data_IF_411273168907
#
_entry.id   IF_411273168907
#
_cell.length_a   1.000
_cell.length_b   1.000
_cell.length_c   1.000
_cell.angle_alpha   90.00
_cell.angle_beta   90.00
_cell.angle_gamma   90.00
#
_symmetry.space_group_name_H-M   'P 1'
#
loop_
_entity.id
_entity.type
_entity.pdbx_description
1 polymer ?
#
# COMPACT_ATOMS: atom_id res chain seq x y z
N UNK A 1 -18.11 -5.20 11.77
CA UNK A 1 -16.83 -4.57 10.89
C UNK A 1 -17.84 -4.73 9.26
N UNK A 2 -17.82 -3.72 8.67
CA UNK A 2 -18.92 -3.39 7.53
C UNK A 2 -17.32 -4.17 6.52
N UNK A 3 -17.91 -5.09 6.04
CA UNK A 3 -16.82 -5.19 4.36
C UNK A 3 -15.88 -4.35 3.59
N UNK A 4 -17.22 -3.44 3.27
CA UNK A 4 -16.88 -1.83 2.33
C UNK A 4 -15.68 -1.54 3.01
N UNK A 5 -16.23 -0.92 4.82
CA UNK A 5 -14.59 -0.42 5.62
C UNK A 5 -13.36 -1.13 5.44
N UNK A 6 -13.57 -2.47 5.52
CA UNK A 6 -12.34 -3.90 5.23
C UNK A 6 -11.58 -3.09 3.96
N UNK A 7 -11.96 -3.22 3.08
CA UNK A 7 -12.17 -2.80 1.65
C UNK A 7 -10.74 -1.23 1.28
N UNK A 8 -12.38 -0.64 1.80
CA UNK A 8 -11.66 0.84 1.98
C UNK A 8 -10.04 1.41 2.83
N UNK A 9 -9.91 0.47 4.04
CA UNK A 9 -8.80 0.27 4.70
C UNK A 9 -7.66 -0.39 3.79
N UNK A 10 -8.07 -1.70 3.17
CA UNK A 10 -6.43 -2.16 2.70
C UNK A 10 -6.30 -1.33 1.25
N UNK A 11 -6.95 -0.24 0.48
CA UNK A 11 -7.03 0.65 -0.25
C UNK A 11 -6.23 1.44 0.23
N UNK A 12 -6.30 2.24 1.49
CA UNK A 12 -5.82 3.41 2.26
C UNK A 12 -4.58 2.72 1.85
N UNK A 13 -4.02 1.63 2.69
CA UNK A 13 -2.11 1.50 2.34
C UNK A 13 -1.93 2.55 1.33
N UNK A 14 -1.67 1.63 0.12
CA UNK A 14 -1.36 2.24 -0.98
C UNK A 14 -1.29 3.35 -1.49
N UNK A 15 -2.67 4.05 -1.22
CA UNK A 15 -3.26 5.50 -1.21
C UNK A 15 -2.70 6.73 -0.79
N UNK A 16 -2.08 6.18 0.56
CA UNK A 16 -1.79 6.94 1.72
C UNK A 16 -0.09 6.70 1.44
N UNK A 17 0.50 5.60 0.60
CA UNK A 17 1.81 5.63 0.50
C UNK A 17 2.39 5.63 -1.20
N UNK A 18 1.23 6.28 -1.91
CA UNK A 18 1.52 6.71 -3.00
C UNK A 18 2.72 6.70 -3.78
N UNK A 19 3.95 7.68 -3.10
CA UNK A 19 4.97 7.76 -3.40
C UNK A 19 5.86 6.36 -3.84
N UNK A 20 6.10 6.01 -2.08
CA UNK A 20 6.66 4.51 -2.09
C UNK A 20 5.96 3.16 -2.69
N UNK A 21 4.60 3.13 -3.13
CA UNK A 21 3.94 2.76 -3.67
C UNK A 21 3.93 2.29 -5.13
N UNK A 22 4.48 3.64 -6.15
CA UNK A 22 4.64 3.74 -7.36
C UNK A 22 6.37 2.98 -7.65
N UNK A 23 6.89 3.60 -6.52
CA UNK A 23 8.06 2.72 -7.03
C UNK A 23 8.24 1.30 -6.64
N UNK A 24 7.90 0.63 -5.22
CA UNK A 24 7.85 -0.91 -4.96
C UNK A 24 7.23 -1.54 -6.14
N UNK A 25 6.17 -0.98 -6.90
CA UNK A 25 5.16 -1.13 -7.56
C UNK A 25 5.50 -1.90 -9.31
N UNK A 26 6.21 -0.81 -9.55
CA UNK A 26 7.42 -0.11 -10.90
C UNK A 26 8.70 -1.13 -10.55
N UNK A 27 9.11 -1.41 -10.14
CA UNK A 27 10.33 -2.46 -9.83
C UNK A 27 9.96 -3.30 -9.53
N UNK A 28 8.78 -4.36 -8.82
CA UNK A 28 8.33 -5.53 -8.87
C UNK A 28 7.78 -5.90 -10.39
N UNK A 29 7.10 -5.02 -10.72
CA UNK A 29 6.78 -5.28 -12.23
C UNK A 29 7.78 -5.59 -13.14
N UNK A 30 8.78 -4.79 -12.95
CA UNK A 30 10.11 -4.75 -14.24
C UNK A 30 10.56 -6.47 -13.98
N UNK A 31 10.89 -6.88 -12.09
CA UNK A 31 11.20 -7.82 -11.97
C UNK A 31 10.50 -9.09 -12.52
N UNK A 32 9.00 -8.88 -12.24
CA UNK A 32 8.93 -10.01 -12.54
C UNK A 32 8.17 -10.23 -14.11
N UNK A 33 8.08 -9.48 -15.11
CA UNK A 33 8.34 -9.30 -16.48
C UNK A 33 9.49 -9.79 -16.74
N UNK A 34 10.59 -9.32 -16.37
CA UNK A 34 11.79 -9.86 -16.88
C UNK A 34 12.10 -11.02 -17.02
N UNK A 35 11.72 -11.86 -15.00
CA UNK A 35 11.77 -13.28 -14.78
C UNK A 35 11.20 -14.39 -15.91
N UNK A 36 9.73 -13.53 -16.14
CA UNK A 36 8.89 -13.93 -17.53
C UNK A 36 9.50 -14.18 -18.30
N UNK A 37 9.51 -13.37 -19.10
CA UNK A 37 10.51 -13.27 -20.27
C UNK A 37 11.78 -14.14 -20.39
N UNK A 38 12.98 -14.23 -19.03
CA UNK A 38 13.26 -15.11 -19.75
C UNK A 38 13.10 -16.79 -19.50
N UNK A 39 11.98 -17.04 -19.48
CA UNK A 39 11.73 -18.25 -19.12
C UNK A 39 12.80 -19.20 -17.66
N UNK A 40 12.84 -18.64 -17.28
CA UNK A 40 13.75 -18.83 -16.05
C UNK A 40 12.81 -19.69 -14.97
N UNK A 41 12.42 -20.40 -14.60
CA UNK A 41 12.48 -20.99 -13.49
C UNK A 41 13.58 -20.23 -12.62
N UNK A 42 13.36 -20.31 -11.17
CA UNK A 42 14.27 -19.57 -10.56
C UNK A 42 15.61 -20.63 -10.31
N UNK A 43 17.02 -20.49 -10.77
CA UNK A 43 17.49 -21.86 -10.68
C UNK A 43 17.84 -22.22 -11.90
N UNK A 44 17.11 -22.05 -12.70
CA UNK A 44 16.79 -22.59 -14.22
C UNK A 44 18.45 -22.20 -15.41
N UNK A 45 19.04 -20.70 -15.07
CA UNK A 45 19.84 -20.67 -15.69
C UNK A 45 21.37 -20.84 -15.12
N UNK A 46 21.45 -21.08 -13.93
CA UNK A 46 22.56 -21.46 -12.99
C UNK A 46 22.74 -23.15 -13.51
N UNK A 47 21.67 -23.93 -13.77
CA UNK A 47 21.16 -25.21 -13.89
C UNK A 47 21.87 -25.41 -15.00
N UNK A 48 21.45 -24.83 -16.05
CA UNK A 48 21.63 -25.26 -17.42
C UNK A 48 23.25 -25.10 -17.42
N UNK A 49 23.78 -23.97 -16.99
CA UNK A 49 25.41 -24.25 -17.16
C UNK A 49 26.05 -25.49 -16.16
N UNK A 50 25.37 -25.54 -15.16
CA UNK A 50 25.57 -26.83 -14.43
C UNK A 50 25.66 -28.00 -14.91
N UNK A 51 24.64 -28.27 -15.81
CA UNK A 51 24.24 -29.40 -16.94
C UNK A 51 25.21 -29.68 -18.14
N UNK A 52 25.60 -28.40 -18.68
CA UNK A 52 26.72 -27.79 -19.67
C UNK A 52 28.18 -28.37 -19.48
N UNK A 53 28.45 -28.52 -17.69
CA UNK A 53 29.34 -28.20 -17.45
C UNK A 53 29.73 -30.29 -16.44
N UNK A 54 28.88 -30.72 -17.02
CA UNK A 54 28.65 -32.46 -16.40
C UNK A 54 28.45 -32.09 -14.77
N UNK A 55 28.52 -30.69 -13.87
CA UNK A 55 27.94 -30.75 -12.70
C UNK A 55 27.03 -31.44 -11.70
N UNK A 56 26.06 -31.87 -12.87
CA UNK A 56 24.77 -32.55 -12.05
C UNK A 56 24.80 -33.56 -11.23
N UNK A 57 24.85 -33.92 -10.00
CA UNK A 57 24.78 -35.19 -9.32
C UNK A 57 23.29 -35.58 -9.48
N UNK A 58 22.82 -37.40 -9.48
CA UNK A 58 21.98 -38.04 -9.19
C UNK A 58 21.17 -37.30 -8.01
N UNK A 59 21.90 -37.03 -7.12
CA UNK A 59 21.20 -36.52 -6.03
C UNK A 59 20.70 -35.19 -5.79
N UNK A 60 20.97 -34.55 -7.23
CA UNK A 60 20.75 -32.80 -7.36
C UNK A 60 19.44 -32.40 -8.13
N UNK A 61 18.72 -34.20 -8.24
CA UNK A 61 17.51 -34.41 -8.70
C UNK A 61 15.97 -33.49 -7.89
N UNK A 62 15.17 -32.91 -8.49
CA UNK A 62 14.63 -32.02 -7.29
C UNK A 62 13.84 -32.48 -6.53
N UNK A 63 13.65 -32.94 -5.58
CA UNK A 63 12.55 -33.31 -5.18
C UNK A 63 11.74 -32.12 -4.23
N UNK A 64 10.32 -32.40 -4.96
CA UNK A 64 9.03 -32.04 -4.78
C UNK A 64 9.07 -30.61 -6.13
N UNK A 65 9.07 -31.04 -6.64
CA UNK A 65 8.94 -29.57 -8.01
C UNK A 65 7.52 -29.18 -7.65
N UNK A 66 7.29 -27.88 -7.29
CA UNK A 66 5.45 -26.80 -7.53
C UNK A 66 5.78 -27.12 -8.91
N UNK A 67 4.48 -27.09 -9.14
CA UNK A 67 3.83 -27.59 -10.47
C UNK A 67 4.30 -26.23 -11.16
N UNK A 68 4.80 -26.22 -12.57
CA UNK A 68 4.72 -24.96 -12.98
C UNK A 68 3.73 -23.85 -13.15
N UNK A 69 2.49 -24.53 -13.61
CA UNK A 69 1.14 -24.18 -13.08
C UNK A 69 0.78 -23.07 -12.44
N UNK A 70 1.19 -23.81 -11.08
CA UNK A 70 1.19 -22.83 -9.75
C UNK A 70 2.22 -21.64 -9.87
N UNK A 71 3.41 -22.00 -10.22
CA UNK A 71 4.30 -20.63 -9.89
C UNK A 71 3.88 -19.82 -11.03
N UNK A 72 3.31 -19.75 -12.17
CA UNK A 72 2.80 -19.02 -13.00
C UNK A 72 1.99 -18.45 -12.63
N UNK A 73 0.51 -18.69 -11.76
CA UNK A 73 -0.46 -18.34 -11.24
C UNK A 73 0.09 -17.72 -10.65
N UNK A 74 0.97 -17.76 -9.28
CA UNK A 74 1.14 -17.24 -8.21
C UNK A 74 2.38 -15.75 -8.68
N UNK A 75 3.03 -15.63 -10.03
CA UNK A 75 3.46 -14.53 -10.41
C UNK A 75 2.37 -13.77 -11.42
N UNK A 76 1.95 -14.57 -11.69
CA UNK A 76 0.34 -13.37 -12.61
C UNK A 76 -0.44 -12.72 -11.38
N UNK A 77 -0.89 -13.48 -10.38
CA UNK A 77 -1.81 -13.33 -9.20
C UNK A 77 -0.64 -11.55 -8.78
N UNK A 78 0.73 -11.60 -8.08
CA UNK A 78 1.40 -10.59 -7.97
C UNK A 78 1.26 -9.81 -8.68
N UNK A 79 1.64 -10.03 -9.81
CA UNK A 79 1.92 -8.93 -10.98
C UNK A 79 0.29 -7.74 -11.18
N UNK A 80 -0.89 -8.66 -11.50
CA UNK A 80 -2.15 -8.06 -10.68
C UNK A 80 -2.32 -7.00 -9.64
N UNK A 81 -1.45 -7.43 -8.24
CA UNK A 81 -1.57 -6.52 -7.43
C UNK A 81 -0.85 -5.65 -7.24
N UNK A 82 0.64 -5.95 -7.87
CA UNK A 82 1.39 -4.76 -8.35
C UNK A 82 1.09 -3.67 -9.01
N UNK A 83 -0.05 -4.25 -10.34
CA UNK A 83 -0.29 -3.10 -11.10
C UNK A 83 -1.30 -2.16 -10.34
N UNK A 84 -2.30 -3.32 -9.43
CA UNK A 84 -3.28 -2.04 -9.00
C UNK A 84 -2.67 -1.32 -8.11
N UNK A 85 -1.60 -1.60 -7.30
CA UNK A 85 -0.99 -0.75 -6.40
C UNK A 85 -0.30 0.48 -7.09
N UNK A 86 0.08 0.39 -8.11
CA UNK A 86 0.59 1.16 -9.33
C UNK A 86 -0.30 2.14 -9.34
N UNK A 87 -1.21 1.86 -9.63
CA UNK A 87 -2.36 2.41 -10.33
C UNK A 87 -3.15 3.43 -9.19
N UNK A 88 -3.78 2.91 -8.40
CA UNK A 88 -3.60 3.55 -6.54
C UNK A 88 -2.75 4.51 -6.21
N UNK A 89 -1.23 4.09 -6.47
CA UNK A 89 -0.31 5.09 -6.21
C UNK A 89 -0.25 6.24 -6.64
N UNK A 90 -0.31 6.26 -8.48
CA UNK A 90 -0.42 7.32 -9.32
C UNK A 90 -1.72 7.89 -9.02
N UNK A 91 -2.95 7.75 -8.79
CA UNK A 91 -4.18 8.69 -8.47
C UNK A 91 -4.10 9.07 -7.47
N UNK A 92 -3.60 8.38 -6.35
CA UNK A 92 -3.48 9.26 -5.46
C UNK A 92 -2.22 10.27 -4.98
N UNK A 93 -1.24 10.15 -5.93
CA UNK A 93 0.07 11.20 -6.27
C UNK A 93 -0.52 12.74 -6.84
N UNK A 94 -1.80 12.44 -8.02
CA UNK A 94 -2.19 12.92 -8.91
C UNK A 94 -3.20 13.99 -8.01
N UNK A 95 -3.58 13.82 -7.13
CA UNK A 95 -4.71 14.41 -6.12
C UNK A 95 -5.86 14.01 -6.17
N UNK A 96 -5.92 12.49 -7.03
CA UNK A 96 -7.15 11.94 -6.62
C UNK A 96 -8.29 11.43 -5.16
N UNK A 97 -9.17 11.48 -4.50
CA UNK A 97 -9.06 11.05 -3.41
C UNK A 97 -9.85 9.50 -3.17
N UNK A 98 -8.86 8.80 -3.61
CA UNK A 98 -8.76 7.17 -3.93
C UNK A 98 -9.44 6.72 -2.46
N UNK A 99 -9.52 7.28 -1.19
CA UNK A 99 -10.26 6.53 0.03
C UNK A 99 -10.67 8.00 0.48
N UNK A 100 -9.90 8.84 0.75
CA UNK A 100 -10.13 10.40 1.67
C UNK A 100 -11.67 10.32 1.42
N UNK A 101 -12.49 10.89 0.50
CA UNK A 101 -13.84 10.98 0.18
C UNK A 101 -14.87 9.92 1.24
N UNK A 102 -14.41 8.80 0.93
CA UNK A 102 -15.25 7.85 1.73
C UNK A 102 -15.21 8.11 2.99
N UNK A 103 -13.51 7.91 3.76
CA UNK A 103 -13.59 8.18 5.12
C UNK A 103 -14.25 9.40 5.70
N UNK A 104 -13.38 10.48 4.94
CA UNK A 104 -14.58 11.62 5.18
C UNK A 104 -15.91 11.71 5.63
N UNK A 105 -16.93 10.95 4.51
CA UNK A 105 -17.66 10.92 4.66
C UNK A 105 -19.00 9.93 5.44
N UNK A 106 -18.05 8.66 5.85
CA UNK A 106 -18.69 7.45 6.91
C UNK A 106 -17.49 7.43 7.96
N UNK A 107 -16.77 8.20 8.08
CA UNK A 107 -15.79 8.30 9.30
C UNK A 107 -16.41 8.85 10.55
N UNK A 108 -16.09 8.30 11.77
CA UNK A 108 -16.09 9.21 13.27
C UNK A 108 -15.47 10.04 13.10
N UNK A 109 -15.74 11.35 13.68
CA UNK A 109 -14.95 12.84 13.69
C UNK A 109 -13.95 12.60 15.17
N UNK A 110 -12.89 12.91 15.26
CA UNK A 110 -12.22 13.24 16.49
C UNK A 110 -11.37 14.40 16.44
N UNK A 111 -11.06 14.80 17.98
CA UNK A 111 -9.85 15.65 17.80
C UNK A 111 -8.42 15.15 17.70
N UNK A 112 -7.42 15.92 16.98
CA UNK A 112 -6.45 15.21 17.24
C UNK A 112 -5.28 16.55 17.02
N UNK A 113 -4.37 16.40 17.48
CA UNK A 113 -2.87 16.82 17.56
C UNK A 113 -2.13 16.56 16.21
N UNK A 114 -1.30 17.39 15.22
CA UNK A 114 -1.06 17.41 14.47
C UNK A 114 0.72 17.94 15.03
N UNK A 115 2.10 17.17 14.51
CA UNK A 115 3.27 17.47 15.27
C UNK A 115 4.24 17.07 13.68
N UNK A 116 4.75 18.16 13.02
CA UNK A 116 4.76 17.34 12.34
C UNK A 116 4.23 16.40 10.44
N UNK A 117 4.44 15.27 10.37
CA UNK A 117 4.00 14.76 10.08
C UNK A 117 3.07 13.82 10.19
N UNK A 118 3.39 14.13 12.16
CA UNK A 118 2.63 12.91 12.73
C UNK A 118 1.19 13.11 13.59
N UNK A 119 0.53 12.48 13.39
CA UNK A 119 -1.63 12.88 13.64
C UNK A 119 -1.51 11.88 14.97
N UNK A 120 -1.57 12.68 16.58
CA UNK A 120 -2.10 12.06 17.55
C UNK A 120 -3.64 12.01 17.41
N UNK A 121 -4.57 11.22 17.79
CA UNK A 121 -5.78 10.97 17.99
C UNK A 121 -5.92 9.76 18.68
N UNK A 122 -7.25 9.91 19.79
CA UNK A 122 -7.60 9.05 20.19
C UNK A 122 -9.48 8.46 19.85
N UNK A 123 -9.63 7.11 20.17
CA UNK A 123 -10.58 6.79 19.21
C UNK A 123 -11.92 6.62 20.54
N UNK A 124 -12.96 6.38 19.97
CA UNK A 124 -14.05 6.68 20.98
C UNK A 124 -14.47 5.36 21.75
N UNK A 125 -13.45 4.25 21.62
CA UNK A 125 -13.07 3.15 22.44
C UNK A 125 -12.16 3.90 23.62
N UNK A 126 -10.96 4.81 23.23
CA UNK A 126 -10.44 5.34 24.27
C UNK A 126 -8.87 4.61 24.05
N UNK A 127 -8.86 4.16 22.55
CA UNK A 127 -7.34 3.87 22.07
C UNK A 127 -6.96 5.02 21.22
N UNK A 128 -5.27 5.32 22.00
CA UNK A 128 -4.53 6.42 20.86
C UNK A 128 -4.11 5.40 20.02
N UNK A 129 -3.95 6.65 19.10
CA UNK A 129 -3.26 6.12 17.80
C UNK A 129 -2.21 7.65 17.50
N UNK A 130 -0.96 7.24 17.06
CA UNK A 130 -0.21 8.25 16.22
C UNK A 130 -0.35 7.77 14.73
N UNK A 131 -0.04 7.99 14.09
CA UNK A 131 0.11 7.89 12.90
C UNK A 131 0.90 8.73 11.66
N UNK A 132 1.38 8.31 11.07
CA UNK A 132 1.76 9.04 9.70
C UNK A 132 0.83 9.79 8.70
N UNK A 133 1.07 11.02 8.82
CA UNK A 133 0.44 11.95 7.22
C UNK A 133 1.72 12.59 6.05
N UNK A 134 1.78 11.06 5.06
CA UNK A 134 2.89 11.30 4.37
C UNK A 134 2.68 12.43 3.39
N UNK A 135 3.74 13.40 3.28
CA UNK A 135 4.34 14.31 3.04
C UNK A 135 3.61 14.99 1.57
N UNK A 136 3.43 13.63 0.48
CA UNK A 136 3.58 13.13 -1.09
C UNK A 136 2.01 13.00 -1.31
N UNK A 137 1.16 12.41 -0.35
CA UNK A 137 -0.05 11.97 0.23
C UNK A 137 -0.52 12.39 0.99
N UNK A 138 -0.55 13.44 1.54
CA UNK A 138 -1.12 13.98 2.72
C UNK A 138 -3.03 13.28 2.86
N UNK A 139 -2.93 12.68 3.91
CA UNK A 139 -4.61 12.57 4.53
C UNK A 139 -4.98 13.65 4.94
N UNK A 140 -5.43 14.63 3.79
CA UNK A 140 -6.38 15.75 4.42
C UNK A 140 -7.66 15.96 2.67
N UNK A 141 -8.63 16.05 3.51
CA UNK A 141 -9.63 16.44 3.05
C UNK A 141 -10.65 17.26 3.04
N UNK A 142 -11.53 18.09 2.72
CA UNK A 142 -11.88 18.18 1.40
C UNK A 142 -10.69 18.52 0.43
N UNK A 143 -10.32 19.92 1.12
CA UNK A 143 -8.40 20.87 1.01
C UNK A 143 -7.24 20.46 0.63
N UNK A 144 -6.73 19.46 -0.05
CA UNK A 144 -5.37 18.59 -0.40
C UNK A 144 -4.28 19.43 0.29
N UNK A 145 -4.47 21.11 -0.04
CA UNK A 145 -3.23 21.59 -0.34
C UNK A 145 -3.38 23.12 1.43
N UNK A 146 -4.67 22.01 1.87
CA UNK A 146 -5.06 23.29 3.33
C UNK A 146 -3.69 22.99 4.29
N UNK A 147 -2.82 24.50 4.32
CA UNK A 147 -2.17 24.82 5.17
C UNK A 147 -2.12 24.30 6.86
N UNK A 148 -1.73 23.32 7.29
CA UNK A 148 -2.58 22.59 8.72
C UNK A 148 -0.66 22.90 9.61
N UNK A 149 -0.82 23.96 10.73
CA UNK A 149 0.47 23.96 11.47
C UNK A 149 0.37 22.89 12.17
N UNK A 150 2.19 22.86 12.40
CA UNK A 150 2.49 21.93 13.38
C UNK A 150 1.70 22.27 15.08
N UNK A 151 1.62 21.34 16.02
CA UNK A 151 1.49 21.97 17.27
C UNK A 151 -0.04 22.73 17.42
N UNK A 152 -0.59 22.18 16.42
CA UNK A 152 -2.16 22.34 16.31
C UNK A 152 -2.93 21.43 16.28
N UNK A 153 -4.32 21.88 16.96
CA UNK A 153 -5.68 21.02 17.25
C UNK A 153 -6.07 20.67 15.81
N UNK A 154 -6.44 19.38 15.33
CA UNK A 154 -7.38 19.20 13.65
C UNK A 154 -8.13 18.38 14.18
N UNK A 155 -9.10 18.52 13.27
CA UNK A 155 -10.40 17.31 13.44
C UNK A 155 -10.00 16.37 12.11
N UNK A 156 -10.00 14.81 12.98
CA UNK A 156 -9.67 13.60 11.97
C UNK A 156 -10.87 12.80 12.42
N UNK A 157 -11.32 12.54 10.90
CA UNK A 157 -12.33 11.45 10.87
C UNK A 157 -11.48 10.11 10.05
N UNK A 158 -11.88 9.27 11.38
CA UNK A 158 -11.36 7.41 11.07
C UNK A 158 -12.26 6.68 11.46
N UNK A 159 -12.34 5.63 10.49
CA UNK A 159 -12.94 4.04 10.27
C UNK A 159 -12.98 3.68 11.40
N UNK A 160 -14.01 3.26 12.31
CA UNK A 160 -13.99 2.83 13.92
C UNK A 160 -13.62 1.22 13.61
N UNK A 161 -13.98 0.98 12.90
CA UNK A 161 -13.24 -0.68 12.56
C UNK A 161 -11.52 -0.93 11.81
N UNK A 162 -11.10 0.50 11.52
CA UNK A 162 -9.88 0.05 10.94
C UNK A 162 -9.12 1.95 11.24
N UNK A 163 -8.76 2.42 12.51
CA UNK A 163 -8.57 3.72 12.54
C UNK A 163 -7.36 4.04 11.90
N UNK A 164 -6.28 3.08 11.51
CA UNK A 164 -5.31 3.70 10.66
C UNK A 164 -6.11 4.31 9.28
N UNK A 165 -7.00 3.60 8.93
CA UNK A 165 -7.81 4.14 7.72
C UNK A 165 -8.45 5.76 8.38
N UNK A 166 -7.75 7.06 8.28
CA UNK A 166 -8.23 8.80 8.48
C UNK A 166 -7.98 9.51 7.56
N UNK A 167 -8.36 10.35 8.24
CA UNK A 167 -8.18 11.65 7.44
C UNK A 167 -8.54 12.92 7.96
N UNK A 168 -7.31 14.29 7.63
CA UNK A 168 -7.79 15.21 8.15
C UNK A 168 -9.15 16.17 7.68
N UNK A 169 -9.86 16.74 8.73
CA UNK A 169 -11.47 17.36 8.05
C UNK A 169 -10.73 19.05 8.02
N UNK A 170 -10.20 19.10 6.80
CA UNK A 170 -9.78 20.79 6.11
C UNK A 170 -11.15 21.56 6.55
N UNK A 171 -12.24 21.29 6.30
CA UNK A 171 -13.52 22.37 6.62
C UNK A 171 -13.89 22.60 8.16
N UNK A 172 -13.32 21.73 8.72
CA UNK A 172 -13.84 21.52 10.32
C UNK A 172 -12.49 21.86 11.25
N UNK A 173 -11.07 21.92 10.86
CA UNK A 173 -10.02 22.22 11.11
C UNK A 173 -10.02 23.63 11.26
N UNK A 174 -9.91 24.76 12.77
CA UNK A 174 -9.72 25.75 13.06
C UNK A 174 -8.67 26.31 12.14
N UNK A 175 -8.66 27.48 11.24
CA UNK A 175 -7.59 28.34 10.90
C UNK A 175 -7.04 29.22 11.69
#
# INVERSE_FOLDING_TARGET
VNPLDTLIWLINFPASHGYAMVFISAFSLFGLFAMSASGAAPGGALRRVREREGLLRPEDAPRGRVPQAVVRTVFRVLAIVMLANLVIGILSLTGVPVTRAYIHEHGQPTTATKDGDWITFTTTTGVEYTLESNFFTPAVYPDRDAFLPSGEQVVVRYLPGHPQAFVIDSAQTPR
#
